data_IF_922436257511
#
_entry.id   IF_922436257511
#
_cell.length_a   1.000
_cell.length_b   1.000
_cell.length_c   1.000
_cell.angle_alpha   90.00
_cell.angle_beta   90.00
_cell.angle_gamma   90.00
#
_symmetry.space_group_name_H-M   'P 1'
#
loop_
_entity.id
_entity.type
_entity.pdbx_description
1 polymer ?
#
# COMPACT_ATOMS: atom_id res chain seq x y z
N UNK A 1 3.07 -1.01 -20.47
CA UNK A 1 3.50 -1.67 -19.42
C UNK A 1 3.45 -1.06 -17.87
N UNK A 2 2.81 -1.18 -17.08
CA UNK A 2 2.61 -0.58 -15.59
C UNK A 2 3.64 -1.36 -14.71
N UNK A 3 4.16 -0.82 -13.75
CA UNK A 3 5.24 -1.55 -13.02
C UNK A 3 4.38 -1.07 -11.49
N UNK A 4 4.43 -2.41 -10.68
CA UNK A 4 3.86 -2.21 -9.13
C UNK A 4 4.82 -2.62 -8.38
N UNK A 5 4.64 -1.69 -6.94
CA UNK A 5 5.62 -2.35 -5.93
C UNK A 5 4.97 -2.39 -4.52
N UNK A 6 5.28 -3.62 -4.02
CA UNK A 6 4.58 -4.18 -2.69
C UNK A 6 5.31 -2.79 -1.76
N UNK A 7 4.14 -2.19 -0.98
CA UNK A 7 3.78 -1.45 -0.08
C UNK A 7 4.79 -1.96 1.45
N UNK A 8 4.87 -3.78 1.64
CA UNK A 8 5.63 -4.27 1.75
C UNK A 8 7.47 -3.88 2.40
N UNK A 9 7.59 -3.54 1.72
CA UNK A 9 8.84 -2.64 1.68
C UNK A 9 9.24 -1.58 2.77
N UNK A 10 8.47 -1.17 2.83
CA UNK A 10 7.83 -0.21 4.11
C UNK A 10 7.50 -0.66 5.10
N UNK A 11 7.63 -1.60 5.75
CA UNK A 11 6.89 -2.38 6.64
C UNK A 11 7.06 -1.41 8.00
N UNK A 12 8.21 -0.81 8.07
CA UNK A 12 8.43 0.01 9.47
C UNK A 12 7.58 1.80 9.09
N UNK A 13 6.91 2.18 8.29
CA UNK A 13 6.10 2.88 7.99
C UNK A 13 4.59 2.76 7.84
N UNK A 14 3.60 3.87 8.12
CA UNK A 14 2.46 3.80 7.77
C UNK A 14 2.17 3.17 6.45
N UNK A 15 1.10 3.04 5.68
CA UNK A 15 0.25 2.49 4.79
C UNK A 15 0.44 4.12 4.06
N UNK A 16 -0.34 5.28 4.29
CA UNK A 16 -0.37 6.25 3.74
C UNK A 16 1.16 6.71 2.86
N UNK A 17 2.14 6.46 4.10
CA UNK A 17 3.76 6.63 3.81
C UNK A 17 3.84 6.37 2.88
N UNK A 18 4.01 4.77 2.96
CA UNK A 18 4.34 3.68 1.62
C UNK A 18 3.60 3.78 0.03
N UNK A 19 2.79 4.33 0.37
CA UNK A 19 1.70 4.78 -1.31
C UNK A 19 2.07 6.14 -1.50
N UNK A 20 2.43 6.65 -0.90
CA UNK A 20 3.57 8.13 -1.50
C UNK A 20 5.00 8.25 -1.63
N UNK A 21 5.56 7.16 -0.78
CA UNK A 21 6.90 6.81 -1.48
C UNK A 21 6.89 6.44 -2.88
N UNK A 22 6.27 5.14 -3.30
CA UNK A 22 6.06 4.45 -4.13
C UNK A 22 5.97 5.23 -5.50
N UNK A 23 4.74 6.23 -4.99
CA UNK A 23 4.08 7.05 -6.04
C UNK A 23 5.59 7.88 -6.60
N UNK A 24 5.99 8.40 -5.63
CA UNK A 24 7.16 9.56 -5.60
C UNK A 24 8.37 8.62 -6.12
N UNK A 25 8.10 7.21 -6.49
CA UNK A 25 9.42 6.68 -7.09
C UNK A 25 9.06 6.22 -8.50
N UNK A 26 7.90 6.80 -9.03
CA UNK A 26 7.65 6.84 -10.29
C UNK A 26 6.69 4.83 -10.22
N UNK A 27 6.76 5.13 -9.60
CA UNK A 27 5.49 3.04 -9.79
C UNK A 27 4.13 3.87 -10.41
N UNK A 28 3.39 2.95 -11.16
CA UNK A 28 2.00 3.04 -11.97
C UNK A 28 1.09 2.90 -10.60
N UNK A 29 1.45 1.56 -9.93
CA UNK A 29 0.50 0.98 -8.86
C UNK A 29 1.39 0.25 -7.36
N UNK A 30 0.75 0.30 -6.89
CA UNK A 30 0.84 -0.36 -5.50
C UNK A 30 -0.08 -1.45 -5.58
N UNK A 31 0.91 -2.83 -4.36
CA UNK A 31 0.56 -3.82 -3.86
C UNK A 31 0.63 -3.63 -2.31
N UNK A 32 -0.96 -3.65 -2.08
CA UNK A 32 -1.35 -3.33 -0.57
C UNK A 32 -1.37 -4.38 -0.05
N UNK A 33 -0.19 -4.50 1.28
CA UNK A 33 0.16 -5.62 2.16
C UNK A 33 -1.03 -5.29 3.43
N UNK A 34 -1.36 -6.74 3.62
CA UNK A 34 -2.40 -6.83 4.66
C UNK A 34 -1.86 -7.59 5.99
N UNK A 35 -0.41 -6.84 6.11
CA UNK A 35 0.38 -6.94 7.53
C UNK A 35 -0.23 -6.09 8.37
N UNK A 36 0.70 -5.64 9.05
CA UNK A 36 0.75 -4.60 10.08
C UNK A 36 2.28 -3.85 9.80
N UNK A 37 2.37 -3.06 9.89
CA UNK A 37 1.38 -1.50 9.82
C UNK A 37 0.76 -0.84 8.66
N UNK A 38 0.01 -2.21 7.85
CA UNK A 38 -0.64 -1.36 6.79
C UNK A 38 -2.35 -2.48 6.95
N UNK A 39 -2.50 -2.27 5.89
CA UNK A 39 -4.27 -2.77 5.76
C UNK A 39 -4.25 -4.52 6.40
N UNK A 40 -4.06 -4.56 8.17
CA UNK A 40 -4.20 -5.91 8.50
C UNK A 40 -6.00 -6.04 8.66
N UNK A 41 -6.35 -6.96 8.47
CA UNK A 41 -7.79 -6.93 8.64
C UNK A 41 -8.38 -6.58 9.99
N UNK A 42 -9.32 -5.46 9.78
CA UNK A 42 -9.81 -4.92 10.93
C UNK A 42 -9.48 -3.89 11.76
N UNK A 43 -7.80 -3.72 11.02
CA UNK A 43 -7.43 -2.75 11.81
C UNK A 43 -7.66 -1.03 11.94
N UNK A 44 -8.29 -1.08 10.48
CA UNK A 44 -8.67 0.25 9.54
C UNK A 44 -10.30 0.65 9.77
N UNK A 45 -11.00 1.99 10.17
CA UNK A 45 -11.89 1.98 10.12
C UNK A 45 -12.70 2.45 8.57
N UNK A 46 -13.97 2.67 8.13
CA UNK A 46 -14.34 3.34 6.93
C UNK A 46 -14.02 4.31 6.65
N UNK A 47 -13.48 5.46 7.58
CA UNK A 47 -13.15 6.58 7.24
C UNK A 47 -11.91 6.82 6.81
N UNK A 48 -10.31 5.47 7.63
CA UNK A 48 -9.20 5.35 7.21
C UNK A 48 -9.36 5.17 5.60
N UNK A 49 -10.24 3.92 5.73
CA UNK A 49 -9.98 3.17 3.91
C UNK A 49 -10.34 4.53 3.13
N UNK A 50 -11.51 5.31 3.20
CA UNK A 50 -11.81 6.39 2.48
C UNK A 50 -10.59 7.13 2.28
N UNK A 51 -9.66 7.95 3.19
CA UNK A 51 -8.65 8.57 3.18
C UNK A 51 -7.69 7.56 2.52
N UNK A 52 -7.09 6.44 2.30
CA UNK A 52 -5.96 5.75 1.93
C UNK A 52 -7.06 5.83 0.36
N UNK A 53 -7.97 5.39 0.28
CA UNK A 53 -7.83 5.79 -1.26
C UNK A 53 -8.25 6.83 -1.97
N UNK A 54 -9.03 7.55 -0.90
CA UNK A 54 -8.47 9.26 -1.97
C UNK A 54 -6.79 9.74 -2.11
N UNK A 55 -5.79 9.34 -1.35
CA UNK A 55 -4.61 9.51 -1.45
C UNK A 55 -4.39 8.64 -2.64
N UNK A 56 -4.44 7.51 -3.00
CA UNK A 56 -3.89 6.43 -3.42
C UNK A 56 -4.42 7.13 -5.07
N UNK A 57 -6.10 7.81 -4.84
CA UNK A 57 -6.17 8.39 -6.33
C UNK A 57 -5.58 9.85 -6.35
N UNK A 58 -5.38 10.85 -5.77
CA UNK A 58 -4.52 11.88 -5.61
C UNK A 58 -3.26 11.91 -5.79
N UNK A 59 -2.73 10.13 -5.80
CA UNK A 59 -0.96 10.49 -6.14
C UNK A 59 -1.18 9.76 -7.50
N UNK A 60 -2.10 9.59 -8.57
CA UNK A 60 -2.46 8.65 -9.70
C UNK A 60 -1.80 7.37 -9.85
N UNK A 61 -1.96 6.68 -8.78
CA UNK A 61 -1.35 5.20 -8.32
C UNK A 61 -2.65 4.64 -8.70
N UNK A 62 -2.42 3.10 -8.98
CA UNK A 62 -3.21 2.30 -9.02
C UNK A 62 -3.33 1.07 -7.96
N UNK A 63 -4.54 0.26 -7.28
CA UNK A 63 -3.83 -0.97 -6.25
C UNK A 63 -4.02 -1.83 -7.28
N UNK A 64 -2.73 -3.09 -7.92
CA UNK A 64 -2.66 -3.72 -8.64
C UNK A 64 -3.17 -5.21 -7.48
N UNK A 65 -2.37 -4.68 -6.33
CA UNK A 65 -3.33 -6.32 -5.95
C UNK A 65 -3.19 -6.19 -4.47
N UNK A 66 -3.81 -7.01 -3.40
CA UNK A 66 -3.63 -7.01 -2.31
C UNK A 66 -3.28 -8.41 -1.78
N UNK A 67 -2.14 -8.06 -0.98
CA UNK A 67 -1.28 -9.46 -0.62
C UNK A 67 -1.25 -9.64 0.98
N UNK A 68 -2.49 -10.29 1.18
CA UNK A 68 -2.99 -10.97 3.06
C UNK A 68 -1.49 -11.20 3.73
N UNK A 69 -1.03 -12.01 3.00
CA UNK A 69 0.50 -12.68 3.36
C UNK A 69 1.69 -12.48 2.74
N UNK A 70 2.99 -11.96 3.38
CA UNK A 70 4.57 -12.28 3.03
C UNK A 70 5.38 -12.92 3.96
N UNK A 71 5.35 -13.79 2.89
CA UNK A 71 6.59 -15.30 3.17
C UNK A 71 8.05 -14.43 3.38
N UNK A 72 9.01 -14.57 4.29
CA UNK A 72 10.52 -14.27 3.84
C UNK A 72 10.92 -15.63 4.52
N UNK A 73 11.88 -15.67 3.69
CA UNK A 73 12.85 -17.26 4.03
C UNK A 73 14.07 -15.55 4.77
N UNK A 74 14.67 -16.92 5.45
CA UNK A 74 16.33 -15.88 6.69
C UNK A 74 17.08 -15.92 5.79
#
# INVERSE_FOLDING_TARGET
MKLSQSTFVYFNYPLKEAVTRIAEAGYQGVEVWGGRPHAYRNDLTEAELKDIRSLIEDKGVEVSAFIPAQFRYP
#
